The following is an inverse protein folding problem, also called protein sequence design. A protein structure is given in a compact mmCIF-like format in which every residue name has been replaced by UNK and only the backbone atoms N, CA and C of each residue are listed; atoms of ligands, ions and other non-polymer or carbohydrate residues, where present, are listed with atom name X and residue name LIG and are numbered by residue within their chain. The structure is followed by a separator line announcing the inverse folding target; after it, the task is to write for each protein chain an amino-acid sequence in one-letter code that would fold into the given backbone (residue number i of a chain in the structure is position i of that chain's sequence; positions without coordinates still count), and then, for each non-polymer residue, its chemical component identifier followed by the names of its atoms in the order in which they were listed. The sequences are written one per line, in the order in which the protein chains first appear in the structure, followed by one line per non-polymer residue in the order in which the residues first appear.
data_IF_084328576092
#
_entry.id   IF_084328576092
#
_cell.length_a   1.000
_cell.length_b   1.000
_cell.length_c   1.000
_cell.angle_alpha   90.00
_cell.angle_beta   90.00
_cell.angle_gamma   90.00
#
_symmetry.space_group_name_H-M   'P 1'
#
loop_
_entity.id
_entity.type
_entity.pdbx_description
1 polymer ?
#
# COMPACT_ATOMS: atom_id res chain seq x y z
N UNK A 1 -13.57 -29.14 -13.86
CA UNK A 1 -12.93 -27.75 -14.12
C UNK A 1 -13.39 -26.82 -13.20
N UNK A 2 -12.56 -26.27 -12.30
CA UNK A 2 -12.33 -25.61 -10.88
C UNK A 2 -12.93 -24.01 -11.85
N UNK A 3 -14.22 -23.52 -11.20
CA UNK A 3 -14.45 -22.50 -11.84
C UNK A 3 -13.30 -21.13 -11.32
N UNK A 4 -13.00 -20.23 -12.02
CA UNK A 4 -12.27 -19.10 -12.48
C UNK A 4 -12.61 -18.07 -11.03
N UNK A 5 -11.53 -17.47 -10.26
CA UNK A 5 -11.24 -16.44 -9.11
C UNK A 5 -11.69 -15.54 -9.79
N UNK A 6 -13.36 -14.84 -9.44
CA UNK A 6 -14.06 -13.83 -10.09
C UNK A 6 -14.05 -12.67 -9.08
N UNK A 7 -13.40 -11.34 -9.77
CA UNK A 7 -12.84 -10.03 -9.15
C UNK A 7 -13.73 -9.02 -9.65
N UNK A 8 -13.44 -8.39 -8.55
CA UNK A 8 -14.20 -6.70 -8.68
C UNK A 8 -12.63 -5.99 -8.39
N UNK A 9 -12.84 -5.12 -9.09
CA UNK A 9 -12.06 -3.92 -8.71
C UNK A 9 -12.26 -2.64 -8.60
N UNK A 10 -12.00 -2.05 -7.63
CA UNK A 10 -12.82 -0.45 -7.02
C UNK A 10 -11.79 0.21 -7.11
N UNK A 11 -11.62 1.55 -7.92
CA UNK A 11 -10.44 2.36 -7.70
C UNK A 11 -9.79 1.92 -9.03
N UNK A 12 -10.12 2.27 -10.16
CA UNK A 12 -9.22 2.31 -11.29
C UNK A 12 -8.41 3.02 -12.01
N UNK A 13 -7.51 3.68 -11.28
CA UNK A 13 -6.40 4.07 -11.14
C UNK A 13 -4.82 3.51 -11.46
N UNK A 14 -4.10 4.19 -11.29
CA UNK A 14 -2.36 3.77 -12.14
C UNK A 14 -2.05 1.97 -11.56
N UNK A 15 -2.72 2.04 -10.89
CA UNK A 15 -2.17 0.45 -9.30
C UNK A 15 -3.14 -0.33 -10.36
N UNK A 16 -4.27 -0.08 -10.93
CA UNK A 16 -5.86 -0.88 -11.04
C UNK A 16 -5.75 -1.00 -12.69
N UNK A 17 -5.08 -0.01 -13.10
CA UNK A 17 -4.31 -0.62 -14.61
C UNK A 17 -3.67 -0.79 -15.17
N UNK A 18 -2.75 -1.20 -14.10
CA UNK A 18 -1.08 -1.94 -14.16
C UNK A 18 -1.50 -3.64 -13.47
N UNK A 19 -2.09 -3.61 -12.49
CA UNK A 19 -2.92 -4.85 -12.45
C UNK A 19 -3.74 -5.44 -13.41
N UNK A 20 -5.07 -5.04 -14.20
CA UNK A 20 -5.80 -5.52 -15.01
C UNK A 20 -4.74 -5.83 -16.55
N UNK A 21 -3.91 -5.36 -16.59
CA UNK A 21 -2.90 -5.30 -18.09
C UNK A 21 -2.43 -6.67 -17.61
N UNK A 22 -1.49 -6.91 -16.19
CA UNK A 22 -0.73 -7.74 -15.48
C UNK A 22 -1.46 -9.34 -15.61
N UNK A 23 -2.65 -9.13 -15.34
CA UNK A 23 -4.10 -10.32 -15.38
C UNK A 23 -4.40 -10.61 -16.94
N UNK A 24 -4.63 -10.15 -17.53
CA UNK A 24 -4.40 -10.36 -19.29
C UNK A 24 -2.96 -10.63 -19.78
N UNK A 25 -2.23 -9.93 -19.47
CA UNK A 25 -0.85 -10.76 -20.09
C UNK A 25 -0.34 -11.68 -19.25
N UNK A 26 -0.38 -12.08 -17.97
CA UNK A 26 -0.21 -13.03 -17.59
C UNK A 26 -1.00 -14.46 -17.28
N UNK A 27 -2.03 -14.09 -17.54
CA UNK A 27 -3.56 -15.08 -17.08
C UNK A 27 -2.79 -16.88 -17.42
N UNK A 28 -2.29 -16.48 -18.27
CA UNK A 28 -1.96 -18.35 -19.21
C UNK A 28 -0.62 -18.75 -18.20
N UNK A 29 0.17 -18.04 -17.58
CA UNK A 29 1.17 -18.28 -16.08
C UNK A 29 0.49 -18.62 -15.28
N UNK A 30 -0.54 -17.92 -14.99
CA UNK A 30 -1.33 -18.35 -13.73
C UNK A 30 -1.69 -19.54 -13.51
N UNK A 31 -2.53 -19.96 -14.73
CA UNK A 31 -3.46 -21.15 -15.00
C UNK A 31 -2.35 -22.17 -14.79
N UNK A 32 -1.47 -22.17 -15.62
CA UNK A 32 -0.07 -23.21 -15.61
C UNK A 32 0.14 -23.14 -13.97
N UNK A 33 0.84 -22.20 -13.39
CA UNK A 33 2.14 -22.45 -12.65
C UNK A 33 1.35 -22.32 -11.54
N UNK A 34 0.20 -22.02 -11.16
CA UNK A 34 -1.25 -21.75 -10.03
C UNK A 34 -2.39 -22.71 -10.00
N UNK A 35 -2.66 -23.06 -11.17
CA UNK A 35 -3.91 -23.43 -11.48
C UNK A 35 -5.01 -22.67 -11.04
N UNK A 36 -4.90 -21.14 -11.18
CA UNK A 36 -5.89 -20.20 -10.61
C UNK A 36 -5.64 -19.67 -12.34
N UNK A 37 -7.14 -19.06 -12.50
CA UNK A 37 -7.20 -18.31 -13.66
C UNK A 37 -8.41 -17.13 -13.07
N UNK A 38 -8.25 -15.91 -13.20
CA UNK A 38 -8.78 -14.92 -12.71
C UNK A 38 -9.82 -14.26 -13.65
N UNK A 39 -11.07 -13.92 -13.12
CA UNK A 39 -12.31 -13.22 -14.11
C UNK A 39 -12.61 -12.28 -13.65
N UNK A 40 -12.36 -10.47 -14.25
CA UNK A 40 -12.69 -9.70 -13.99
C UNK A 40 -14.38 -9.36 -14.12
N UNK A 41 -15.35 -9.41 -13.24
CA UNK A 41 -16.52 -9.61 -13.20
C UNK A 41 -17.24 -7.53 -13.32
N UNK A 42 -16.33 -6.98 -12.72
CA UNK A 42 -17.15 -5.84 -12.65
C UNK A 42 -15.86 -4.90 -11.74
N UNK A 43 -15.95 -3.91 -12.46
CA UNK A 43 -14.75 -2.83 -12.34
C UNK A 43 -15.38 -0.93 -12.56
N UNK A 44 -14.58 -0.62 -11.60
CA UNK A 44 -15.67 0.74 -10.69
C UNK A 44 -14.50 1.99 -10.60
N UNK A 45 -14.42 3.38 -11.21
CA UNK A 45 -13.47 4.08 -11.18
C UNK A 45 -15.07 5.25 -10.40
N UNK A 46 -14.09 6.26 -10.14
CA UNK A 46 -15.25 7.23 -9.47
C UNK A 46 -15.64 8.16 -10.32
N UNK A 47 -16.57 7.68 -11.40
CA UNK A 47 -17.16 7.98 -12.46
C UNK A 47 -17.97 7.14 -12.91
N UNK A 48 -18.08 6.05 -12.88
CA UNK A 48 -18.45 4.95 -13.56
C UNK A 48 -17.95 3.49 -13.03
N UNK A 49 -19.14 2.52 -13.37
CA UNK A 49 -19.22 1.47 -13.30
C UNK A 49 -19.50 0.06 -14.43
N UNK A 50 -18.55 -0.84 -14.84
CA UNK A 50 -19.22 -2.17 -15.46
C UNK A 50 -18.81 -3.10 -14.84
N UNK A 51 -20.30 -3.88 -15.30
CA UNK A 51 -20.48 -5.36 -14.73
C UNK A 51 -20.60 -6.25 -15.82
N UNK A 52 -20.55 -7.92 -15.98
CA UNK A 52 -20.51 -7.79 -16.51
C UNK A 52 -19.90 -9.95 -15.96
N UNK A 53 -21.14 -10.81 -15.70
CA UNK A 53 -21.35 -11.98 -14.90
C UNK A 53 -20.24 -12.93 -16.06
N UNK A 54 -19.97 -12.80 -17.20
CA UNK A 54 -18.79 -13.41 -17.79
C UNK A 54 -18.01 -13.33 -17.42
N UNK A 55 -17.39 -11.67 -17.18
CA UNK A 55 -16.16 -11.51 -17.38
C UNK A 55 -16.13 -10.35 -18.21
N UNK A 56 -15.43 -9.05 -17.84
CA UNK A 56 -15.08 -7.85 -18.50
C UNK A 56 -13.83 -8.75 -19.39
N UNK A 57 -13.46 -7.55 -21.01
CA UNK A 57 -12.88 -7.55 -21.69
C UNK A 57 -11.80 -6.85 -21.35
N UNK A 58 -10.95 -7.50 -20.59
CA UNK A 58 -9.43 -6.19 -19.62
C UNK A 58 -8.99 -5.31 -20.83
N UNK A 59 -8.85 -5.67 -22.17
CA UNK A 59 -8.05 -4.85 -23.35
C UNK A 59 -9.23 -3.59 -23.50
N UNK A 60 -10.50 -4.20 -23.83
CA UNK A 60 -11.57 -2.88 -23.99
C UNK A 60 -11.91 -1.68 -22.88
N UNK A 61 -11.91 -2.62 -21.38
CA UNK A 61 -12.15 -1.56 -20.39
C UNK A 61 -10.68 -0.44 -19.98
N UNK A 62 -9.16 -1.16 -20.40
CA UNK A 62 -8.16 0.09 -20.56
C UNK A 62 -8.29 1.31 -21.51
N UNK A 63 -8.57 0.74 -22.72
CA UNK A 63 -8.90 1.36 -23.73
C UNK A 63 -9.77 2.62 -23.53
N UNK A 64 -11.10 2.22 -23.11
CA UNK A 64 -12.28 2.72 -22.99
C UNK A 64 -11.70 3.79 -21.58
N UNK A 65 -10.86 3.39 -20.35
CA UNK A 65 -10.41 4.34 -19.46
C UNK A 65 -9.25 5.39 -19.72
N UNK A 66 -8.39 5.08 -20.91
CA UNK A 66 -7.65 5.72 -21.68
C UNK A 66 -8.31 6.57 -22.08
N UNK A 67 -8.97 6.34 -23.50
CA UNK A 67 -9.82 7.22 -24.19
C UNK A 67 -10.86 8.53 -23.41
N UNK A 68 -11.97 7.87 -22.56
CA UNK A 68 -12.81 8.41 -22.38
C UNK A 68 -12.87 8.78 -20.20
N UNK A 69 -11.89 8.50 -19.97
CA UNK A 69 -11.73 8.44 -18.28
C UNK A 69 -12.30 7.61 -17.87
N UNK A 70 -13.05 6.75 -18.13
CA UNK A 70 -14.37 6.18 -17.68
C UNK A 70 -14.30 4.71 -17.56
N UNK A 71 -14.34 4.00 -16.75
CA UNK A 71 -14.47 2.41 -16.90
C UNK A 71 -15.50 1.57 -17.65
N UNK A 72 -16.91 2.44 -17.34
CA UNK A 72 -18.20 2.14 -17.85
C UNK A 72 -19.23 3.53 -18.63
N UNK A 73 -20.13 3.03 -18.27
CA UNK A 73 -21.34 3.51 -19.22
C UNK A 73 -22.16 4.72 -18.15
N UNK A 74 -22.31 3.94 -16.81
CA UNK A 74 -23.47 4.60 -15.64
C UNK A 74 -22.53 4.48 -14.53
N UNK A 75 -22.59 5.72 -13.95
CA UNK A 75 -22.55 5.55 -12.47
C UNK A 75 -23.46 4.36 -11.55
N UNK A 76 -22.68 3.45 -10.65
CA UNK A 76 -23.56 3.17 -9.79
C UNK A 76 -23.06 3.34 -8.56
N UNK A 77 -24.22 3.11 -7.43
CA UNK A 77 -23.49 3.17 -6.22
C UNK A 77 -22.35 1.64 -5.90
N UNK A 78 -21.36 2.23 -4.98
CA UNK A 78 -20.09 1.43 -5.27
C UNK A 78 -20.46 -0.12 -3.82
N UNK A 79 -20.94 0.51 -3.23
CA UNK A 79 -21.40 -0.86 -2.38
C UNK A 79 -22.69 -1.66 -2.73
N UNK A 80 -23.56 -1.28 -3.46
CA UNK A 80 -24.42 -2.09 -4.56
C UNK A 80 -23.37 -3.10 -5.25
N UNK A 81 -22.75 -2.91 -6.10
CA UNK A 81 -21.66 -3.57 -7.00
C UNK A 81 -20.91 -4.67 -6.24
N UNK A 82 -20.56 -3.81 -5.28
CA UNK A 82 -19.71 -5.10 -4.56
C UNK A 82 -20.62 -5.99 -3.56
N UNK A 83 -21.77 -5.69 -3.36
CA UNK A 83 -22.85 -6.67 -2.61
C UNK A 83 -23.66 -7.43 -3.76
N UNK A 84 -23.93 -6.82 -4.65
CA UNK A 84 -24.70 -7.77 -5.65
C UNK A 84 -24.36 -8.74 -6.52
N UNK A 85 -22.69 -8.34 -6.90
CA UNK A 85 -21.64 -8.70 -8.22
C UNK A 85 -21.54 -10.02 -7.60
N UNK A 86 -22.02 -11.37 -8.11
CA UNK A 86 -20.86 -12.71 -7.88
C UNK A 86 -19.47 -12.32 -8.01
N UNK A 87 -19.28 -12.29 -7.08
CA UNK A 87 -17.54 -12.62 -7.03
C UNK A 87 -17.00 -13.08 -5.84
N UNK A 88 -16.03 -13.43 -6.04
CA UNK A 88 -14.92 -14.08 -4.75
C UNK A 88 -14.09 -13.11 -4.37
N UNK A 89 -13.76 -11.98 -5.12
CA UNK A 89 -12.65 -11.33 -3.79
C UNK A 89 -13.00 -9.99 -4.72
N UNK A 90 -12.88 -9.07 -3.18
CA UNK A 90 -13.37 -6.83 -3.69
C UNK A 90 -11.61 -7.09 -3.90
N UNK A 91 -10.89 -6.39 -4.89
CA UNK A 91 -9.84 -5.70 -4.98
C UNK A 91 -10.14 -4.24 -4.85
N UNK A 92 -10.06 -3.56 -3.57
CA UNK A 92 -9.99 -2.20 -3.21
C UNK A 92 -8.36 -1.14 -3.34
N UNK A 93 -8.68 -0.47 -4.35
CA UNK A 93 -7.35 0.23 -4.97
C UNK A 93 -8.21 2.00 -5.21
N UNK A 94 -9.20 2.26 -4.12
CA UNK A 94 -9.61 4.13 -4.18
C UNK A 94 -8.46 4.16 -2.81
N UNK A 95 -8.21 6.01 -4.07
CA UNK A 95 -6.92 6.85 -3.14
C UNK A 95 -7.63 7.06 -1.89
N UNK A 96 -6.87 6.82 -0.46
CA UNK A 96 -7.05 7.07 0.66
C UNK A 96 -7.44 7.90 1.69
N UNK A 97 -8.47 8.67 1.92
CA UNK A 97 -8.89 10.03 2.50
C UNK A 97 -8.10 9.95 4.21
N UNK A 98 -7.26 10.55 4.58
CA UNK A 98 -7.22 10.22 5.64
C UNK A 98 -7.68 10.48 7.39
N UNK A 99 -9.14 11.55 6.77
CA UNK A 99 -9.81 11.93 7.40
C UNK A 99 -10.99 11.22 8.34
N UNK A 100 -11.52 10.22 7.49
CA UNK A 100 -12.64 9.33 7.61
C UNK A 100 -11.98 7.88 6.47
N UNK A 101 -11.61 7.83 6.24
CA UNK A 101 -11.19 6.66 5.73
C UNK A 101 -12.15 6.18 4.50
N UNK A 102 -13.21 7.39 4.31
CA UNK A 102 -14.28 7.30 3.00
C UNK A 102 -13.75 7.46 1.71
N UNK A 103 -14.23 6.33 0.81
CA UNK A 103 -15.48 5.51 0.78
C UNK A 103 -14.93 3.91 0.91
N UNK A 104 -13.61 3.90 1.34
CA UNK A 104 -12.88 2.20 1.27
C UNK A 104 -13.39 2.01 2.26
N UNK A 105 -13.46 2.85 3.84
CA UNK A 105 -14.39 1.98 5.02
C UNK A 105 -15.44 1.23 4.41
N UNK A 106 -16.29 2.17 3.74
CA UNK A 106 -17.70 1.65 2.96
C UNK A 106 -17.33 0.16 2.45
N UNK A 107 -16.36 0.41 1.40
CA UNK A 107 -16.01 -0.67 0.62
C UNK A 107 -15.66 -2.19 1.34
N UNK A 108 -14.50 -1.86 2.09
CA UNK A 108 -14.61 -3.17 3.38
C UNK A 108 -15.60 -4.16 3.74
N UNK A 109 -16.14 -2.86 4.51
CA UNK A 109 -17.40 -3.22 5.59
C UNK A 109 -18.58 -3.83 4.67
N UNK A 110 -18.66 -3.43 3.48
CA UNK A 110 -19.79 -4.25 1.89
C UNK A 110 -19.20 -5.15 1.56
N UNK A 111 -17.96 -5.51 1.33
CA UNK A 111 -17.45 -6.65 1.16
C UNK A 111 -17.44 -7.95 1.96
N UNK A 112 -17.33 -7.29 2.91
CA UNK A 112 -17.25 -8.36 4.30
C UNK A 112 -18.59 -8.93 4.91
N UNK A 113 -19.26 -8.15 4.60
CA UNK A 113 -20.96 -8.24 5.00
C UNK A 113 -21.65 -9.29 3.24
N UNK A 114 -20.78 -8.88 2.38
CA UNK A 114 -21.17 -10.15 0.84
C UNK A 114 -20.65 -10.99 1.45
N UNK A 115 -19.61 -11.38 2.23
CA UNK A 115 -18.88 -12.47 2.45
C UNK A 115 -17.91 -12.77 1.25
N UNK A 116 -17.31 -11.62 0.49
CA UNK A 116 -16.17 -11.81 -0.59
C UNK A 116 -14.71 -11.28 0.05
N UNK A 117 -13.46 -12.32 -0.33
CA UNK A 117 -12.49 -11.79 0.51
C UNK A 117 -11.43 -10.52 -0.11
N UNK A 118 -10.96 -9.92 0.65
CA UNK A 118 -10.60 -8.89 -0.15
C UNK A 118 -8.70 -8.65 -0.11
N UNK A 119 -8.39 -7.67 -1.01
CA UNK A 119 -7.17 -7.85 -1.38
C UNK A 119 -7.23 -6.16 -1.13
N UNK A 120 -6.15 -5.03 -0.35
CA UNK A 120 -6.45 -3.62 -0.74
C UNK A 120 -4.99 -2.98 -0.81
N UNK A 121 -4.73 -1.74 -1.49
CA UNK A 121 -3.92 -1.24 -1.28
C UNK A 121 -4.31 0.21 -0.08
N UNK A 122 -5.18 0.13 -0.07
CA UNK A 122 -5.83 1.46 0.71
C UNK A 122 -5.58 1.33 2.38
N UNK A 123 -4.66 2.06 2.64
CA UNK A 123 -3.95 1.98 3.80
C UNK A 123 -5.11 2.82 4.83
N UNK A 124 -6.02 3.31 4.78
CA UNK A 124 -6.64 4.38 5.72
C UNK A 124 -7.70 3.70 6.40
N UNK A 125 -8.44 2.92 5.67
CA UNK A 125 -9.42 1.58 6.29
C UNK A 125 -8.32 1.18 7.84
N UNK A 126 -7.78 0.54 7.36
CA UNK A 126 -6.13 -0.15 8.19
C UNK A 126 -5.97 0.34 9.20
N UNK A 127 -5.58 1.91 8.83
CA UNK A 127 -4.62 2.72 10.03
C UNK A 127 -5.98 3.53 10.98
N UNK A 128 -7.65 3.21 11.05
CA UNK A 128 -8.15 3.69 11.51
C UNK A 128 -8.89 2.43 12.54
N UNK A 129 -9.66 1.38 11.75
CA UNK A 129 -10.11 0.25 12.31
C UNK A 129 -9.61 -0.74 11.86
N UNK A 130 -8.15 -1.19 12.24
CA UNK A 130 -7.50 -2.23 11.96
C UNK A 130 -8.37 -3.40 12.37
N UNK A 131 -8.10 -3.36 14.11
CA UNK A 131 -8.95 -4.47 15.12
C UNK A 131 -10.49 -4.91 14.67
N UNK A 132 -10.96 -4.01 14.31
CA UNK A 132 -12.19 -4.54 13.93
C UNK A 132 -12.68 -4.87 12.57
N UNK A 133 -12.04 -4.39 11.74
CA UNK A 133 -12.05 -4.67 10.38
C UNK A 133 -11.19 -6.32 10.20
N UNK A 134 -10.36 -6.57 11.29
CA UNK A 134 -9.64 -7.91 10.94
C UNK A 134 -10.37 -8.45 11.47
N UNK A 135 -10.89 -8.51 13.04
CA UNK A 135 -11.89 -9.74 13.15
C UNK A 135 -13.46 -9.53 12.64
N UNK A 136 -13.96 -9.13 12.02
CA UNK A 136 -15.27 -8.96 11.54
C UNK A 136 -15.05 -9.98 10.04
N UNK A 137 -13.93 -9.71 9.18
CA UNK A 137 -13.37 -10.61 8.31
C UNK A 137 -13.04 -12.21 9.18
N UNK A 138 -12.41 -11.97 10.16
CA UNK A 138 -12.41 -13.92 10.44
C UNK A 138 -13.61 -14.21 10.80
N UNK A 139 -14.39 -13.24 11.69
CA UNK A 139 -15.76 -13.94 11.88
C UNK A 139 -16.68 -14.27 10.62
N UNK A 140 -16.69 -13.98 9.52
CA UNK A 140 -17.11 -14.39 8.27
C UNK A 140 -16.42 -15.24 7.14
N UNK A 141 -15.19 -16.00 7.72
CA UNK A 141 -14.23 -16.51 6.29
C UNK A 141 -13.54 -15.74 5.97
N UNK A 142 -13.66 -14.53 5.65
CA UNK A 142 -12.94 -13.80 4.54
C UNK A 142 -12.14 -13.38 4.93
N UNK A 143 -11.10 -13.55 3.86
CA UNK A 143 -9.58 -13.27 3.93
C UNK A 143 -9.25 -11.76 3.75
N UNK A 144 -8.52 -11.10 4.43
CA UNK A 144 -8.35 -9.73 4.09
C UNK A 144 -6.85 -9.36 3.97
N UNK A 145 -6.33 -8.86 2.81
CA UNK A 145 -4.83 -9.17 2.43
C UNK A 145 -5.14 -7.27 2.32
N UNK A 146 -3.33 -7.26 2.59
CA UNK A 146 -3.09 -5.81 2.55
C UNK A 146 -1.68 -5.32 2.57
N UNK A 147 -0.79 -6.18 1.70
CA UNK A 147 0.21 -6.21 1.91
C UNK A 147 1.26 -5.27 0.85
N UNK A 148 -0.05 -4.53 -0.01
CA UNK A 148 0.52 -3.63 -1.38
C UNK A 148 0.32 -1.69 -0.29
N UNK A 149 -0.17 -2.18 1.18
CA UNK A 149 -0.55 -0.88 1.84
C UNK A 149 0.78 -0.33 2.53
N UNK A 150 2.16 -1.34 2.90
CA UNK A 150 3.02 -0.97 3.56
C UNK A 150 4.39 -0.81 2.46
N UNK A 151 3.85 -2.17 1.67
CA UNK A 151 5.72 -2.44 0.96
C UNK A 151 5.33 -2.26 -0.21
N UNK A 152 4.55 -1.49 -1.04
CA UNK A 152 4.24 -1.20 -2.23
C UNK A 152 4.97 -3.16 -2.87
N UNK A 153 5.95 -2.85 -3.62
CA UNK A 153 6.16 -4.35 -4.34
C UNK A 153 7.30 -5.35 -2.89
N UNK A 154 7.23 -4.54 -1.88
CA UNK A 154 8.63 -5.65 -0.84
C UNK A 154 7.57 -5.86 -0.31
N UNK A 155 7.60 -7.25 0.43
CA UNK A 155 7.04 -8.38 1.63
C UNK A 155 7.62 -7.82 3.05
N UNK A 156 7.03 -6.84 3.28
CA UNK A 156 7.38 -6.17 4.51
C UNK A 156 6.19 -6.44 5.40
N UNK A 157 5.28 -6.82 5.41
CA UNK A 157 4.34 -7.97 6.50
C UNK A 157 4.74 -9.07 6.71
N UNK A 158 5.06 -10.05 5.20
CA UNK A 158 5.87 -11.17 5.33
C UNK A 158 6.84 -11.58 5.82
N UNK A 159 8.17 -10.62 5.93
CA UNK A 159 9.15 -10.73 6.14
C UNK A 159 9.17 -10.24 7.91
N UNK A 160 8.23 -9.57 8.15
CA UNK A 160 7.61 -9.18 9.32
C UNK A 160 7.33 -10.34 10.33
N UNK A 161 6.22 -11.50 9.59
CA UNK A 161 5.50 -12.37 10.16
C UNK A 161 6.46 -13.59 10.36
N UNK A 162 7.56 -13.52 8.94
CA UNK A 162 8.95 -14.66 9.77
C UNK A 162 9.86 -14.14 10.34
N UNK A 163 10.07 -12.54 10.70
CA UNK A 163 10.44 -12.32 12.52
C UNK A 163 9.70 -12.36 13.72
N UNK A 164 8.72 -12.48 13.76
CA UNK A 164 7.63 -12.62 14.57
C UNK A 164 7.06 -13.84 14.97
N UNK A 165 7.57 -15.26 14.38
CA UNK A 165 6.73 -15.92 14.46
C UNK A 165 7.53 -16.81 15.41
N UNK A 166 8.92 -16.65 15.99
CA UNK A 166 9.26 -17.35 16.35
C UNK A 166 9.63 -16.33 18.30
N UNK A 167 9.71 -15.34 17.74
CA UNK A 167 10.16 -14.22 19.06
C UNK A 167 9.19 -12.98 18.80
N UNK A 168 9.21 -12.29 20.05
CA UNK A 168 8.76 -11.15 19.70
C UNK A 168 9.67 -9.76 19.57
N UNK A 169 8.86 -9.15 18.24
CA UNK A 169 9.22 -8.16 18.02
C UNK A 169 8.94 -6.92 19.14
N UNK A 170 10.19 -6.07 19.47
CA UNK A 170 10.29 -4.90 20.56
C UNK A 170 9.98 -3.49 19.90
N UNK A 171 10.95 -3.25 18.49
CA UNK A 171 10.39 -2.35 18.37
C UNK A 171 10.43 -2.56 16.43
N UNK A 172 9.77 -1.45 15.79
CA UNK A 172 10.03 -1.31 14.26
C UNK A 172 9.99 0.17 13.81
N UNK A 173 11.23 0.16 12.86
CA UNK A 173 11.57 1.66 12.33
C UNK A 173 11.58 1.48 11.29
N UNK A 174 11.48 2.72 9.72
CA UNK A 174 11.19 2.57 8.81
C UNK A 174 11.52 3.69 8.18
N UNK A 175 12.27 3.61 6.65
CA UNK A 175 12.48 4.91 6.11
C UNK A 175 10.85 4.51 4.72
N UNK A 176 9.72 5.05 4.93
CA UNK A 176 8.02 4.11 4.80
C UNK A 176 7.88 4.98 3.64
N UNK A 177 7.98 5.96 3.05
CA UNK A 177 7.60 6.71 2.12
C UNK A 177 8.72 7.46 0.92
N UNK A 178 8.64 6.76 -0.38
CA UNK A 178 9.54 6.84 -1.08
C UNK A 178 9.66 8.66 -1.48
N UNK A 179 8.08 9.16 -1.59
CA UNK A 179 8.65 10.50 -2.34
C UNK A 179 9.74 11.60 -1.37
N UNK A 180 9.13 11.17 0.09
CA UNK A 180 10.07 12.45 0.65
C UNK A 180 11.27 11.93 1.40
N UNK A 181 11.82 10.79 0.78
CA UNK A 181 12.87 9.81 0.78
C UNK A 181 13.97 10.23 -0.58
N UNK A 182 13.13 10.76 -1.94
CA UNK A 182 13.73 10.69 -2.81
C UNK A 182 13.93 12.44 -2.65
N UNK A 183 13.21 13.47 -2.48
CA UNK A 183 13.37 14.30 -1.95
C UNK A 183 14.51 15.06 -1.16
N UNK A 184 14.60 14.32 -0.18
CA UNK A 184 15.50 14.57 0.87
C UNK A 184 17.03 13.81 0.32
N UNK A 185 17.37 12.77 -0.68
CA UNK A 185 17.84 12.14 -1.21
C UNK A 185 18.54 13.14 -1.97
N UNK A 186 17.42 13.80 -2.63
CA UNK A 186 17.89 14.99 -3.65
C UNK A 186 18.49 16.45 -3.57
N UNK A 187 18.30 16.82 -2.22
CA UNK A 187 18.62 17.98 -1.48
C UNK A 187 19.99 17.31 -1.10
N UNK A 188 20.41 16.27 -0.59
CA UNK A 188 21.59 15.53 -0.19
C UNK A 188 22.38 15.65 -0.95
N UNK A 189 21.93 15.36 -2.67
CA UNK A 189 23.17 14.84 -3.85
C UNK A 189 23.53 16.67 -4.43
N UNK A 190 22.78 17.32 -4.78
CA UNK A 190 22.77 18.39 -5.74
C UNK A 190 22.70 19.54 -4.53
N UNK A 191 22.33 19.61 -3.46
CA UNK A 191 22.16 20.73 -2.48
C UNK A 191 20.68 21.56 -2.58
N UNK A 192 19.64 21.24 -3.85
CA UNK A 192 18.89 21.57 -4.01
C UNK A 192 17.71 22.18 -2.37
N UNK A 193 16.95 23.13 -2.80
CA UNK A 193 16.09 23.38 -2.01
C UNK A 193 15.18 22.94 -1.81
N UNK A 194 14.24 22.41 -0.59
CA UNK A 194 13.05 21.69 -0.34
C UNK A 194 11.83 21.67 -1.66
N UNK A 195 11.49 23.10 -2.30
CA UNK A 195 10.71 23.38 -3.54
C UNK A 195 11.05 22.56 -4.68
N UNK A 196 12.65 22.59 -4.89
CA UNK A 196 13.37 22.23 -6.08
C UNK A 196 13.51 21.23 -6.29
N UNK A 197 13.48 20.33 -4.81
CA UNK A 197 13.38 18.84 -5.18
C UNK A 197 12.29 18.20 -5.25
N UNK A 198 11.22 18.74 -4.40
CA UNK A 198 10.01 18.19 -4.41
C UNK A 198 9.37 18.69 -6.07
N UNK A 199 9.47 20.15 -6.65
CA UNK A 199 8.93 20.14 -8.20
C UNK A 199 9.77 18.53 -9.14
N UNK A 200 11.10 19.06 -8.88
CA UNK A 200 11.74 17.34 -9.23
C UNK A 200 11.03 15.71 -9.56
N UNK A 201 10.92 15.73 -8.10
CA UNK A 201 9.92 14.30 -7.69
C UNK A 201 8.46 14.37 -8.55
N UNK A 202 7.86 15.63 -8.75
CA UNK A 202 6.76 15.68 -9.39
C UNK A 202 6.84 15.30 -10.95
N UNK A 203 7.92 15.80 -11.56
CA UNK A 203 8.08 15.71 -13.08
C UNK A 203 9.13 14.40 -13.18
N UNK A 204 9.25 13.75 -12.32
CA UNK A 204 9.58 11.81 -12.55
C UNK A 204 8.61 11.32 -12.19
N UNK A 205 7.07 11.97 -11.66
CA UNK A 205 6.06 11.31 -10.95
C UNK A 205 6.31 10.30 -9.65
N UNK A 206 7.14 10.65 -8.83
CA UNK A 206 7.11 10.51 -7.41
C UNK A 206 6.24 10.91 -6.63
N UNK A 207 5.59 12.03 -7.25
CA UNK A 207 4.90 12.84 -6.28
C UNK A 207 3.81 13.11 -6.76
N UNK A 208 2.67 13.50 -6.51
CA UNK A 208 1.29 13.69 -7.21
C UNK A 208 1.55 15.41 -6.73
N UNK A 209 0.79 16.41 -7.28
CA UNK A 209 0.34 17.97 -7.68
C UNK A 209 0.28 18.56 -6.23
N UNK A 210 -0.64 17.56 -5.23
CA UNK A 210 -0.64 17.68 -3.42
C UNK A 210 0.20 16.49 -3.12
N UNK A 211 1.34 16.77 -2.13
CA UNK A 211 1.70 15.69 -2.21
C UNK A 211 1.86 15.79 -0.71
N UNK A 212 1.03 16.05 0.25
CA UNK A 212 1.04 16.78 1.50
C UNK A 212 1.35 15.36 2.48
N UNK A 213 0.04 14.13 1.84
CA UNK A 213 -0.11 12.96 2.90
C UNK A 213 1.60 12.65 2.65
N UNK A 214 2.50 12.61 1.54
CA UNK A 214 3.94 12.28 1.96
C UNK A 214 5.02 13.18 2.24
N UNK A 215 4.76 14.36 2.09
CA UNK A 215 6.08 15.31 2.86
C UNK A 215 5.54 15.41 4.12
N UNK A 216 4.58 15.52 4.42
CA UNK A 216 3.54 15.80 6.11
C UNK A 216 3.74 14.28 7.27
N UNK A 217 4.15 13.56 6.47
CA UNK A 217 4.39 12.74 7.39
C UNK A 217 2.76 11.19 7.69
N UNK A 218 1.97 11.64 7.02
CA UNK A 218 0.88 11.38 7.05
C UNK A 218 0.68 10.01 6.56
N UNK A 219 1.81 9.78 5.53
CA UNK A 219 1.08 8.27 4.63
C UNK A 219 2.05 7.62 5.35
N UNK A 220 3.88 7.53 5.97
CA UNK A 220 4.53 7.01 7.22
C UNK A 220 3.61 6.35 8.00
N UNK A 221 2.88 7.25 9.01
CA UNK A 221 2.35 7.68 10.10
C UNK A 221 1.33 6.25 9.61
N UNK A 222 0.49 6.36 8.73
CA UNK A 222 -0.59 5.40 8.13
C UNK A 222 0.28 3.99 8.56
N UNK A 223 1.27 3.64 7.69
CA UNK A 223 2.23 2.30 7.77
C UNK A 223 2.83 1.55 8.98
N UNK A 224 3.17 2.77 9.28
CA UNK A 224 3.94 2.13 10.46
C UNK A 224 2.67 1.53 11.63
N UNK A 225 1.79 2.60 11.34
CA UNK A 225 0.23 1.70 12.72
C UNK A 225 -0.01 0.70 11.94
N UNK A 226 -0.70 0.42 10.61
CA UNK A 226 -0.40 -1.24 10.12
C UNK A 226 0.54 -2.12 10.28
N UNK A 227 2.32 -1.40 9.73
CA UNK A 227 2.79 -2.94 10.68
C UNK A 227 2.57 -3.09 12.39
N UNK A 228 2.06 -1.92 12.82
CA UNK A 228 2.61 -2.22 14.36
C UNK A 228 1.61 -3.45 14.56
N UNK A 229 -0.24 -2.79 14.19
CA UNK A 229 -1.41 -3.95 14.73
C UNK A 229 -1.00 -5.29 13.99
N UNK A 230 -0.14 -5.57 12.44
CA UNK A 230 -0.14 -6.78 12.39
C UNK A 230 0.85 -7.36 12.81
N UNK A 231 2.05 -6.78 13.04
CA UNK A 231 3.61 -7.83 13.50
C UNK A 231 3.37 -7.59 14.78
N UNK A 232 3.09 -6.77 15.91
CA UNK A 232 3.17 -6.67 17.21
C UNK A 232 1.94 -6.63 18.08
N UNK A 233 0.81 -7.12 17.27
CA UNK A 233 -0.34 -6.94 17.21
C UNK A 233 -1.07 -6.21 18.30
N UNK A 234 -0.25 -4.84 18.18
CA UNK A 234 -1.02 -3.88 18.90
C UNK A 234 -2.36 -3.35 18.58
N UNK A 235 -3.08 -2.41 18.87
CA UNK A 235 -4.55 -2.05 18.52
C UNK A 235 -4.38 -0.56 18.44
N UNK A 236 -3.77 0.02 17.74
CA UNK A 236 -3.50 1.25 17.80
C UNK A 236 -3.90 1.95 16.28
N UNK A 237 -4.34 3.28 16.28
CA UNK A 237 -4.94 4.08 15.15
C UNK A 237 -4.06 5.47 14.91
N UNK A 238 -4.36 6.24 13.91
CA UNK A 238 -3.59 7.19 13.66
C UNK A 238 -3.94 8.30 14.87
N UNK A 239 -4.55 8.20 15.68
CA UNK A 239 -4.58 8.73 16.81
C UNK A 239 -4.13 8.63 17.50
N UNK A 240 -3.33 7.55 17.76
CA UNK A 240 -1.93 7.34 18.75
C UNK A 240 -0.75 7.61 18.78
N UNK A 241 -0.75 8.01 17.05
CA UNK A 241 0.62 8.50 16.85
C UNK A 241 0.95 9.76 17.34
N UNK A 242 1.99 9.43 18.10
CA UNK A 242 2.32 10.99 19.25
C UNK A 242 2.81 12.07 18.82
N UNK A 243 3.60 11.99 17.65
CA UNK A 243 4.35 12.98 16.45
C UNK A 243 4.49 12.47 15.06
N UNK A 244 3.73 13.43 14.08
CA UNK A 244 4.03 13.55 12.81
C UNK A 244 4.85 14.68 12.40
N UNK A 245 6.22 14.29 12.51
CA UNK A 245 6.95 15.54 11.60
C UNK A 245 6.93 15.16 10.19
N UNK A 246 6.93 16.56 8.89
CA UNK A 246 7.26 16.06 7.68
C UNK A 246 8.41 16.92 7.55
N UNK A 247 9.11 17.15 6.12
CA UNK A 247 10.33 17.40 5.65
C UNK A 247 10.15 18.70 5.39
N UNK A 248 9.34 19.37 5.14
CA UNK A 248 9.20 20.69 4.68
C UNK A 248 10.39 21.94 5.31
N UNK A 249 10.53 22.07 6.50
CA UNK A 249 11.18 22.79 7.32
C UNK A 249 12.81 22.68 7.57
N UNK A 250 13.17 21.27 6.31
CA UNK A 250 14.94 21.24 6.73
C UNK A 250 15.23 21.96 5.75
N UNK A 251 16.30 22.57 5.97
CA UNK A 251 17.26 23.70 5.25
C UNK A 251 18.44 23.22 4.45
N UNK A 252 18.31 23.78 3.38
CA UNK A 252 19.69 23.38 2.50
C UNK A 252 20.87 23.55 3.22
N UNK A 253 21.25 24.25 4.20
CA UNK A 253 22.24 24.48 4.79
C UNK A 253 22.52 23.29 5.69
N UNK A 254 21.53 23.28 6.70
CA UNK A 254 21.41 22.31 7.40
C UNK A 254 22.11 20.65 6.64
N UNK A 255 21.39 20.35 5.64
CA UNK A 255 21.43 19.07 4.91
C UNK A 255 22.86 18.91 4.54
N UNK A 256 23.19 19.96 3.99
CA UNK A 256 25.11 20.13 3.49
C UNK A 256 25.95 19.83 5.12
N UNK A 257 25.88 20.85 6.05
CA UNK A 257 26.28 20.34 7.64
C UNK A 257 26.34 18.68 7.56
N UNK A 258 25.10 18.26 7.64
CA UNK A 258 24.94 17.20 8.15
C UNK A 258 26.12 16.07 6.99
N UNK A 259 26.36 16.34 5.75
CA UNK A 259 26.60 15.75 4.75
C UNK A 259 28.39 15.53 4.84
N UNK A 260 28.64 16.70 5.96
CA UNK A 260 30.11 17.20 5.70
C UNK A 260 30.90 16.10 7.26
N UNK A 261 29.22 16.22 8.17
CA UNK A 261 29.59 15.05 9.39
C UNK A 261 29.32 13.99 9.08
N UNK A 262 28.99 13.26 7.64
CA UNK A 262 29.34 11.60 7.23
C UNK A 262 27.72 11.51 7.66
N UNK A 263 26.76 12.37 7.66
CA UNK A 263 25.09 11.93 7.99
C UNK A 263 23.85 12.27 7.27
N UNK A 264 23.48 11.59 7.04
CA UNK A 264 22.12 11.98 6.12
C UNK A 264 20.65 12.24 7.00
N UNK A 265 19.90 12.29 6.42
CA UNK A 265 18.46 13.21 6.92
C UNK A 265 17.06 12.30 6.36
N UNK A 266 17.28 11.44 7.53
CA UNK A 266 15.28 10.59 6.57
C UNK A 266 14.37 10.94 7.86
N UNK A 267 13.39 10.70 7.06
CA UNK A 267 11.93 10.64 7.75
C UNK A 267 11.37 9.12 8.13
N UNK A 268 11.54 9.19 9.68
CA UNK A 268 11.85 7.64 10.01
C UNK A 268 10.47 7.11 11.13
N UNK A 269 9.64 6.64 10.72
CA UNK A 269 8.93 5.98 11.40
C UNK A 269 8.67 5.02 12.24
N UNK A 270 8.60 5.16 13.33
CA UNK A 270 9.19 4.00 14.27
C UNK A 270 8.07 3.78 15.40
N UNK A 271 8.27 2.59 15.80
CA UNK A 271 7.09 2.26 16.79
C UNK A 271 7.75 1.17 18.12
N UNK A 272 8.00 1.96 19.26
CA UNK A 272 7.88 0.57 20.33
C UNK A 272 6.82 0.57 21.42
N UNK A 273 6.79 1.99 22.53
CA UNK A 273 5.71 2.02 22.91
C UNK A 273 4.51 2.62 22.17
N UNK A 274 4.50 3.85 21.94
CA UNK A 274 3.45 4.61 21.06
C UNK A 274 4.23 4.98 19.23
N UNK A 275 3.72 5.03 18.59
CA UNK A 275 3.98 5.17 16.93
C UNK A 275 4.49 6.90 16.91
N UNK A 276 5.34 7.19 16.00
CA UNK A 276 5.89 8.43 15.79
C UNK A 276 6.77 8.49 14.48
N UNK A 277 6.52 9.26 13.66
CA UNK A 277 7.34 10.00 12.67
C UNK A 277 8.17 10.96 12.75
N UNK A 278 9.23 11.09 12.91
CA UNK A 278 10.49 12.34 12.80
C UNK A 278 11.22 11.90 11.87
N UNK A 279 11.83 13.32 11.05
CA UNK A 279 13.13 13.73 10.96
C UNK A 279 13.63 13.73 11.45
N UNK A 280 14.94 12.03 11.44
CA UNK A 280 16.38 12.02 12.40
C UNK A 280 17.51 11.94 10.96
N UNK A 281 18.48 12.82 12.15
CA UNK A 281 19.84 12.27 11.36
C UNK A 281 20.75 10.99 11.69
N UNK A 282 20.87 10.42 11.37
CA UNK A 282 21.28 9.38 10.74
C UNK A 282 22.93 9.19 10.15
N UNK A 283 24.12 8.30 10.56
CA UNK A 283 24.92 7.73 10.45
C UNK A 283 24.64 7.69 8.68
N UNK A 284 25.70 7.85 8.23
CA UNK A 284 25.65 7.41 6.84
C UNK A 284 26.45 6.06 6.47
N UNK A 285 26.17 4.89 6.93
CA UNK A 285 26.61 3.47 7.25
C UNK A 285 25.32 3.01 7.88
N UNK A 286 24.00 3.53 8.29
CA UNK A 286 23.25 3.28 9.15
C UNK A 286 22.22 2.69 7.92
N UNK A 287 21.59 1.83 8.28
CA UNK A 287 20.50 0.82 7.16
C UNK A 287 18.92 1.77 7.11
N UNK A 288 18.68 2.58 7.79
CA UNK A 288 17.91 3.55 7.27
C UNK A 288 18.30 4.56 6.52
N UNK A 289 19.52 4.94 6.19
CA UNK A 289 19.74 5.85 5.79
C UNK A 289 19.76 5.68 3.95
N UNK A 290 18.69 4.53 3.44
CA UNK A 290 18.49 4.45 1.95
C UNK A 290 18.65 5.78 1.02
N UNK A 291 18.81 5.55 0.15
CA UNK A 291 18.22 6.83 -1.26
C UNK A 291 17.65 6.65 -1.78
N UNK A 292 16.89 7.48 -2.76
CA UNK A 292 16.46 7.87 -3.67
C UNK A 292 14.87 7.02 -3.26
N UNK A 293 14.34 6.48 -4.10
CA UNK A 293 12.80 6.14 -3.97
C UNK A 293 12.43 4.79 -3.51
N UNK A 294 13.49 4.46 -2.44
CA UNK A 294 13.76 3.34 -1.90
C UNK A 294 13.27 3.46 -0.46
N UNK A 295 11.97 2.20 -0.34
CA UNK A 295 11.73 2.09 1.39
C UNK A 295 12.25 0.82 2.22
N UNK A 296 12.52 1.02 3.26
CA UNK A 296 13.60 0.42 4.35
C UNK A 296 13.04 0.41 5.65
N UNK A 297 12.62 -1.37 5.68
CA UNK A 297 11.86 -1.48 7.64
C UNK A 297 13.02 -2.21 8.46
N UNK A 298 13.22 -1.97 9.33
CA UNK A 298 13.86 -2.76 10.46
C UNK A 298 13.54 -3.08 11.56
N UNK A 299 12.98 -4.10 12.01
CA UNK A 299 12.41 -4.85 13.20
C UNK A 299 14.02 -5.08 14.20
N UNK A 300 13.39 -4.94 15.57
CA UNK A 300 14.10 -5.30 16.32
C UNK A 300 13.68 -6.91 17.16
N UNK A 301 14.27 -7.86 16.85
CA UNK A 301 13.72 -9.29 17.28
C UNK A 301 14.33 -9.29 18.50
N UNK A 302 13.31 -9.39 20.19
CA UNK A 302 14.01 -9.86 21.13
C UNK A 302 15.10 -10.88 21.29
N UNK A 303 15.44 -11.79 20.92
CA UNK A 303 16.29 -12.45 20.33
C UNK A 303 17.51 -12.56 19.27
N UNK A 304 17.17 -12.23 18.27
CA UNK A 304 17.81 -12.73 16.48
C UNK A 304 18.19 -11.22 16.39
N UNK A 305 18.13 -10.20 17.19
CA UNK A 305 18.73 -8.81 16.99
C UNK A 305 17.81 -7.99 15.88
N UNK A 306 18.71 -6.92 15.01
CA UNK A 306 18.20 -6.14 13.78
C UNK A 306 18.27 -7.10 12.53
N UNK A 307 16.69 -7.24 12.10
CA UNK A 307 16.41 -7.64 11.02
C UNK A 307 15.69 -6.19 9.47
N UNK A 308 16.32 -6.34 8.88
CA UNK A 308 16.28 -5.19 7.93
C UNK A 308 15.33 -5.69 6.70
N UNK A 309 14.57 -5.20 5.97
CA UNK A 309 14.35 -5.26 4.47
C UNK A 309 14.16 -3.83 3.53
N UNK A 310 14.54 -4.04 2.69
CA UNK A 310 14.76 -2.89 1.61
C UNK A 310 15.11 -2.88 -0.20
N UNK A 311 14.19 -2.28 -0.48
CA UNK A 311 14.20 -1.94 -1.86
C UNK A 311 13.39 -0.83 -2.56
N UNK A 312 13.84 -0.41 -3.96
CA UNK A 312 12.66 0.20 -4.82
C UNK A 312 10.85 0.19 -4.27
N UNK A 313 10.61 1.21 -4.30
CA UNK A 313 9.09 1.13 -3.55
C UNK A 313 8.23 2.47 -4.41
N UNK A 314 8.79 2.91 -5.45
CA UNK A 314 7.46 3.88 -6.04
C UNK A 314 7.08 3.06 -7.64
N UNK A 315 6.30 3.82 -7.65
CA UNK A 315 5.11 3.19 -8.82
C UNK A 315 4.06 1.85 -8.89
N UNK A 316 3.34 2.04 -9.98
CA UNK A 316 1.98 1.40 -10.22
C UNK A 316 2.19 0.32 -10.44
N UNK A 317 3.29 -0.21 -11.10
CA UNK A 317 3.75 -1.81 -11.18
C UNK A 317 4.24 -2.54 -9.69
N UNK A 318 5.12 -1.82 -8.92
CA UNK A 318 5.42 -2.18 -8.00
C UNK A 318 4.05 -2.86 -6.51
N UNK A 319 3.31 -1.77 -6.60
CA UNK A 319 2.17 -2.36 -5.91
C UNK A 319 1.41 -2.98 -6.59
N UNK A 320 0.87 -2.96 -7.53
CA UNK A 320 0.30 -3.91 -8.87
C UNK A 320 1.13 -5.41 -8.32
N UNK A 321 2.17 -5.61 -8.00
CA UNK A 321 2.58 -7.08 -8.01
C UNK A 321 2.87 -7.23 -6.61
N UNK A 322 2.45 -6.13 -5.25
CA UNK A 322 1.89 -6.88 -4.66
C UNK A 322 0.31 -7.37 -4.13
N UNK A 323 -0.51 -6.83 -5.23
CA UNK A 323 -1.83 -6.74 -4.86
C UNK A 323 -1.86 -8.27 -5.35
N UNK A 324 -0.72 -8.34 -6.95
CA UNK A 324 -1.18 -9.94 -7.50
C UNK A 324 -0.99 -10.82 -6.35
N UNK A 325 0.15 -10.69 -6.00
CA UNK A 325 0.53 -11.64 -4.82
C UNK A 325 -0.21 -11.93 -3.76
N UNK A 326 -0.98 -10.90 -3.38
CA UNK A 326 -2.32 -11.32 -2.26
C UNK A 326 -3.21 -11.92 -2.68
N UNK A 327 -4.05 -11.94 -3.78
CA UNK A 327 -4.67 -12.45 -5.11
C UNK A 327 -4.51 -14.11 -5.03
N UNK A 328 -2.78 -14.03 -5.57
CA UNK A 328 -2.74 -15.50 -5.82
C UNK A 328 -2.86 -16.32 -4.46
N UNK A 329 -2.73 -15.58 -3.27
CA UNK A 329 -2.33 -16.61 -2.12
C UNK A 329 -4.37 -16.62 -1.88
N UNK A 330 -5.12 -15.61 -1.92
CA UNK A 330 -6.48 -16.05 -1.95
C UNK A 330 -6.73 -16.76 -2.84
N UNK A 331 -6.64 -17.04 -3.86
CA UNK A 331 -6.86 -17.81 -4.85
C UNK A 331 -6.35 -19.19 -4.12
N UNK A 332 -5.51 -19.52 -4.34
CA UNK A 332 -4.61 -20.44 -3.69
C UNK A 332 -5.78 -21.73 -2.37
N UNK A 333 -6.26 -20.76 -1.99
CA UNK A 333 -6.85 -20.92 -0.56
C UNK A 333 -8.28 -20.96 -0.21
N UNK A 334 -8.95 -19.93 -2.13
CA UNK A 334 -10.47 -20.67 -2.51
C UNK A 334 -10.24 -22.16 -2.96
N UNK A 335 -9.33 -22.53 -3.85
CA UNK A 335 -9.18 -24.03 -4.21
C UNK A 335 -8.84 -24.75 -3.03
N UNK A 336 -8.38 -24.40 -1.91
CA UNK A 336 -7.92 -25.59 -0.73
C UNK A 336 -8.87 -25.78 0.26
N UNK A 337 -10.29 -24.94 -0.23
CA UNK A 337 -11.22 -24.94 0.80
C UNK A 337 -12.36 -25.88 -0.09
#
# INVERSE_FOLDING_TARGET
MTEGVRLIIVGFGVVARSLAGSLEARGEEFRRTHGIDFHLVAAVDSKSAAVDRNGLEVRELLRRKEETGRVGRRSLPVSEVIEDTEADVLVELTPGNPLDAEPGMTHLKSAIKASKHIVTANKMPLAHEYTSLVASAESRGVQLRYSACVGAGLPILDFGDACAVSEPVQKVEGVLNATSNFVLSRMESDGSSFPEALEEAKKLGYAESNPWLDVDGVDSAAKIVIIANHIMKKSLTLKDVAIVEGIRRISPTRVKALMEEGKKVRMVACVERRPEVRVLELPRDDPLSVVGACNVVRFHCKYSGERVVSGSAAGGVTTSSAVMRDLLRVGDSIRAG
#
